data_IF_483073749280
#
_entry.id   IF_483073749280
#
_cell.length_a   1.000
_cell.length_b   1.000
_cell.length_c   1.000
_cell.angle_alpha   90.00
_cell.angle_beta   90.00
_cell.angle_gamma   90.00
#
_symmetry.space_group_name_H-M   'P 1'
#
loop_
_entity.id
_entity.type
_entity.pdbx_description
1 polymer ?
#
# COMPACT_ATOMS: atom_id res chain seq x y z
N UNK A 1 25.64 -9.95 23.66
CA UNK A 1 24.19 -9.61 23.47
C UNK A 1 23.32 -9.74 23.92
N UNK A 2 22.37 -9.18 24.26
CA UNK A 2 21.41 -9.35 24.42
C UNK A 2 20.02 -10.06 23.80
N UNK A 3 19.58 -11.13 24.64
CA UNK A 3 18.68 -12.28 23.70
C UNK A 3 17.34 -11.29 23.15
N UNK A 4 17.09 -9.99 23.23
CA UNK A 4 16.46 -9.43 22.06
C UNK A 4 17.12 -8.80 20.74
N UNK A 5 18.83 -8.17 20.62
CA UNK A 5 19.89 -8.31 20.12
C UNK A 5 19.71 -9.34 18.65
N UNK A 6 20.11 -10.45 19.76
CA UNK A 6 20.28 -11.81 18.97
C UNK A 6 19.00 -11.98 17.97
N UNK A 7 17.90 -12.05 18.49
CA UNK A 7 16.45 -12.34 17.76
C UNK A 7 16.59 -10.93 16.88
N UNK A 8 16.76 -9.88 16.73
CA UNK A 8 16.78 -8.81 16.32
C UNK A 8 17.66 -9.21 14.56
N UNK A 9 18.84 -9.41 15.10
CA UNK A 9 20.08 -9.99 13.64
C UNK A 9 19.21 -11.02 13.45
N UNK A 10 19.01 -12.20 13.92
CA UNK A 10 18.43 -13.20 13.27
C UNK A 10 17.51 -12.76 12.27
N UNK A 11 16.04 -12.30 12.87
CA UNK A 11 15.19 -11.87 12.29
C UNK A 11 15.39 -10.83 11.05
N UNK A 12 16.59 -10.12 10.95
CA UNK A 12 16.32 -9.32 10.31
C UNK A 12 17.69 -10.18 8.73
N UNK A 13 18.28 -10.92 9.51
CA UNK A 13 18.85 -12.08 8.40
C UNK A 13 18.27 -13.22 7.72
N UNK A 14 17.01 -13.77 8.11
CA UNK A 14 15.86 -14.30 7.95
C UNK A 14 15.31 -13.76 6.92
N UNK A 15 14.60 -12.50 7.44
CA UNK A 15 13.68 -11.66 6.57
C UNK A 15 14.43 -11.09 5.12
N UNK A 16 16.24 -10.71 5.00
CA UNK A 16 16.78 -10.60 3.81
C UNK A 16 16.86 -12.00 3.09
N UNK A 17 17.49 -13.46 3.70
CA UNK A 17 17.62 -14.16 2.57
C UNK A 17 16.11 -14.11 2.44
N UNK A 18 15.15 -14.17 3.12
CA UNK A 18 13.88 -14.94 2.36
C UNK A 18 13.43 -13.72 1.34
N UNK A 19 13.61 -12.58 1.71
CA UNK A 19 13.32 -11.39 0.40
C UNK A 19 14.17 -11.58 -0.76
N UNK A 20 15.82 -11.68 -0.54
CA UNK A 20 16.36 -11.61 -2.13
C UNK A 20 16.25 -13.39 -2.49
N UNK A 21 15.95 -14.28 -1.97
CA UNK A 21 16.07 -15.69 -2.33
C UNK A 21 14.39 -16.24 -3.06
N UNK A 22 13.52 -15.54 -2.05
CA UNK A 22 12.33 -16.40 -2.27
C UNK A 22 11.14 -15.22 -2.81
N UNK A 23 11.13 -13.86 -1.77
CA UNK A 23 10.43 -12.53 -2.35
C UNK A 23 10.11 -12.35 -3.57
N UNK A 24 11.76 -11.65 -4.07
CA UNK A 24 12.07 -11.21 -5.07
C UNK A 24 11.93 -11.90 -6.60
N UNK A 25 12.16 -13.16 -6.49
CA UNK A 25 12.38 -13.92 -7.58
C UNK A 25 10.94 -14.52 -7.84
N UNK A 26 10.11 -14.69 -7.01
CA UNK A 26 8.57 -15.31 -7.05
C UNK A 26 7.47 -13.98 -7.65
N UNK A 27 8.01 -12.66 -6.85
CA UNK A 27 7.24 -11.57 -7.53
C UNK A 27 7.57 -11.53 -9.00
N UNK A 28 8.84 -11.29 -9.53
CA UNK A 28 8.91 -11.44 -10.81
C UNK A 28 8.80 -11.97 -11.21
N UNK A 29 8.98 -13.34 -11.12
CA UNK A 29 8.08 -14.53 -12.22
C UNK A 29 6.72 -14.71 -12.12
N UNK A 30 6.40 -14.55 -10.85
CA UNK A 30 4.41 -14.67 -11.45
C UNK A 30 4.17 -13.19 -12.20
N UNK A 31 4.62 -12.54 -11.70
CA UNK A 31 4.46 -10.49 -12.38
C UNK A 31 4.46 -11.16 -13.79
N UNK A 32 5.68 -11.31 -14.29
CA UNK A 32 5.82 -11.90 -15.52
C UNK A 32 5.08 -12.65 -16.47
N UNK A 33 4.83 -13.81 -15.57
CA UNK A 33 3.84 -14.96 -16.41
C UNK A 33 2.57 -14.52 -16.53
N UNK A 34 1.95 -13.78 -15.43
CA UNK A 34 0.66 -12.84 -15.48
C UNK A 34 0.62 -11.93 -16.23
N UNK A 35 1.39 -11.30 -16.73
CA UNK A 35 1.37 -10.12 -17.73
C UNK A 35 1.89 -10.33 -18.89
N UNK A 36 2.28 -11.84 -19.35
CA UNK A 36 2.18 -12.54 -20.53
C UNK A 36 0.63 -13.18 -21.01
N UNK A 37 0.67 -14.03 -19.67
CA UNK A 37 -0.62 -14.69 -20.33
C UNK A 37 -2.09 -13.76 -20.16
N UNK A 38 -2.23 -12.27 -19.63
CA UNK A 38 -3.26 -11.45 -19.57
C UNK A 38 -3.60 -10.77 -20.48
N UNK A 39 -2.28 -10.47 -21.40
CA UNK A 39 -1.90 -9.94 -22.69
C UNK A 39 -1.62 -8.59 -22.06
N UNK A 40 -0.87 -7.91 -20.87
CA UNK A 40 -0.40 -7.24 -20.50
C UNK A 40 -1.75 -6.33 -19.97
N UNK A 41 -2.42 -6.78 -19.52
CA UNK A 41 -3.73 -6.21 -18.74
C UNK A 41 -3.34 -4.84 -18.00
N UNK A 42 -2.40 -4.72 -17.25
CA UNK A 42 -1.95 -3.24 -16.26
C UNK A 42 -1.62 -2.00 -17.46
N UNK A 43 -1.37 -2.48 -18.73
CA UNK A 43 -1.24 -1.38 -19.65
C UNK A 43 -2.23 -1.15 -20.64
N UNK A 44 -3.11 -2.35 -21.25
CA UNK A 44 -4.31 -2.54 -22.06
C UNK A 44 -5.78 -1.78 -21.35
N UNK A 45 -5.63 -1.80 -20.32
CA UNK A 45 -7.07 -1.65 -19.33
C UNK A 45 -6.89 -0.19 -18.62
N UNK A 46 -5.80 0.09 -18.93
CA UNK A 46 -5.87 2.18 -17.95
C UNK A 46 -7.16 2.72 -18.43
N UNK A 47 -7.26 2.94 -20.28
CA UNK A 47 -8.71 3.62 -20.16
C UNK A 47 -9.96 3.30 -20.13
N UNK A 48 -9.81 2.28 -19.32
CA UNK A 48 -11.28 0.97 -18.89
C UNK A 48 -10.82 1.46 -17.47
N UNK A 49 -10.10 1.43 -16.81
CA UNK A 49 -9.61 1.94 -15.61
C UNK A 49 -10.54 3.35 -14.68
N UNK A 50 -9.89 3.99 -15.71
CA UNK A 50 -10.67 5.57 -15.69
C UNK A 50 -12.44 5.96 -15.51
N UNK A 51 -12.61 4.92 -16.34
CA UNK A 51 -14.03 4.83 -16.81
C UNK A 51 -14.29 4.14 -15.47
N UNK A 52 -14.57 3.28 -15.21
CA UNK A 52 -14.99 2.36 -14.34
C UNK A 52 -14.42 3.20 -13.09
N UNK A 53 -13.53 4.38 -12.71
CA UNK A 53 -14.01 5.14 -11.77
C UNK A 53 -14.58 6.33 -11.25
N UNK A 54 -15.09 6.70 -13.08
CA UNK A 54 -16.36 7.71 -12.76
C UNK A 54 -17.44 7.41 -12.96
N UNK A 55 -17.81 5.80 -13.13
CA UNK A 55 -18.99 5.52 -13.19
C UNK A 55 -19.51 5.05 -11.70
N UNK A 56 -21.15 5.68 -11.63
CA UNK A 56 -21.95 6.00 -10.83
C UNK A 56 -21.93 4.44 -10.24
N UNK A 57 -22.05 4.05 -8.78
CA UNK A 57 -22.37 2.54 -8.07
C UNK A 57 -23.66 1.95 -8.71
N UNK A 58 -23.17 0.94 -9.54
CA UNK A 58 -24.29 0.31 -10.21
C UNK A 58 -24.95 -0.25 -8.60
N UNK A 59 -26.57 0.21 -8.56
CA UNK A 59 -26.97 -0.35 -7.82
C UNK A 59 -27.32 -1.66 -8.22
N UNK A 60 -26.27 -2.74 -7.66
CA UNK A 60 -26.82 -4.13 -7.96
C UNK A 60 -27.99 -4.51 -6.87
N UNK A 61 -29.03 -4.56 -8.14
CA UNK A 61 -30.49 -5.34 -6.99
C UNK A 61 -30.08 -6.54 -6.84
N UNK A 62 -29.42 -7.11 -5.81
CA UNK A 62 -30.03 -8.60 -5.41
C UNK A 62 -31.08 -8.52 -4.94
N UNK A 63 -31.87 -9.56 -5.77
CA UNK A 63 -33.44 -10.09 -6.06
C UNK A 63 -33.27 -10.57 -4.13
N UNK A 64 -33.64 -10.09 -3.38
CA UNK A 64 -33.25 -11.28 -2.12
C UNK A 64 -34.74 -11.60 -2.04
N UNK A 65 -35.42 -13.27 -2.61
CA UNK A 65 -36.38 -13.78 -2.39
C UNK A 65 -36.64 -13.95 -0.84
N UNK A 66 -37.39 -13.48 -0.39
CA UNK A 66 -38.10 -13.08 0.63
C UNK A 66 -37.64 -11.42 1.30
N UNK A 67 -39.04 -10.69 1.52
CA UNK A 67 -39.93 -10.02 2.54
C UNK A 67 -38.81 -8.70 2.97
N UNK A 68 -37.81 -8.62 3.37
CA UNK A 68 -37.00 -7.05 3.48
C UNK A 68 -35.68 -6.95 2.88
N UNK A 69 -36.50 -5.81 2.08
CA UNK A 69 -35.49 -5.09 1.09
C UNK A 69 -34.38 -4.76 1.84
N UNK A 70 -33.56 -4.68 3.21
CA UNK A 70 -32.54 -3.75 3.05
C UNK A 70 -31.23 -3.50 2.26
N UNK A 71 -31.87 -2.53 1.47
CA UNK A 71 -30.55 -2.02 0.09
C UNK A 71 -29.48 -2.10 0.65
N UNK A 72 -28.74 -3.13 0.90
CA UNK A 72 -27.05 -3.36 0.96
C UNK A 72 -26.62 -2.60 -0.34
N UNK A 73 -26.07 -1.06 -0.18
CA UNK A 73 -25.39 -0.55 -1.09
C UNK A 73 -24.02 -0.25 -1.32
N UNK A 74 -23.05 -1.51 -2.10
CA UNK A 74 -22.18 -2.05 -2.15
C UNK A 74 -21.40 -0.45 -2.26
N UNK A 75 -20.17 -0.34 -1.78
CA UNK A 75 -19.04 0.73 -2.23
C UNK A 75 -19.07 1.22 -3.82
N UNK A 76 -19.20 2.37 -3.77
CA UNK A 76 -18.93 2.89 -4.68
C UNK A 76 -17.22 2.59 -5.61
N UNK A 77 -17.32 2.63 -7.15
CA UNK A 77 -16.30 1.75 -7.34
C UNK A 77 -14.52 3.48 -7.29
N UNK A 78 -15.34 4.62 -6.95
CA UNK A 78 -14.41 5.45 -6.81
C UNK A 78 -14.26 5.60 -5.13
N UNK A 79 -15.07 4.90 -4.29
CA UNK A 79 -14.74 4.59 -2.73
C UNK A 79 -14.09 3.59 -2.34
N UNK A 80 -14.25 2.28 -3.58
CA UNK A 80 -13.28 1.29 -3.15
C UNK A 80 -11.94 1.71 -3.57
N UNK A 81 -11.64 2.29 -4.95
CA UNK A 81 -10.09 2.77 -4.84
C UNK A 81 -9.62 4.08 -4.20
N UNK A 82 -10.14 4.76 -3.51
CA UNK A 82 -9.97 5.66 -2.62
C UNK A 82 -9.79 4.93 -1.45
N UNK A 83 -9.93 3.75 -0.87
CA UNK A 83 -9.68 3.01 0.60
C UNK A 83 -8.32 2.45 0.07
N UNK A 84 -8.44 1.94 -1.42
CA UNK A 84 -7.40 0.55 -1.66
C UNK A 84 -6.19 1.73 -2.21
N UNK A 85 -6.38 3.31 -2.21
CA UNK A 85 -5.16 3.53 -2.51
C UNK A 85 -4.53 4.54 -0.96
N UNK A 86 -5.74 4.86 -0.09
CA UNK A 86 -5.00 5.14 1.38
C UNK A 86 -4.39 4.34 2.01
N UNK A 87 -4.83 2.47 1.94
CA UNK A 87 -4.11 1.60 2.34
C UNK A 87 -2.62 1.54 1.76
N UNK A 88 -2.36 2.19 0.86
CA UNK A 88 -1.35 1.62 -0.19
C UNK A 88 -0.75 3.13 -0.38
N UNK A 89 -1.15 4.40 0.01
CA UNK A 89 -0.03 5.78 0.06
C UNK A 89 -0.09 5.94 1.30
N UNK A 90 1.05 5.62 2.10
CA UNK A 90 1.45 6.05 3.47
C UNK A 90 3.03 6.64 3.67
N UNK A 91 3.17 6.71 4.58
CA UNK A 91 4.37 7.64 5.22
C UNK A 91 5.45 6.51 4.84
N UNK A 92 5.29 5.08 5.35
CA UNK A 92 6.05 4.36 4.25
C UNK A 92 6.87 3.99 2.93
N UNK A 93 6.13 4.88 2.12
CA UNK A 93 6.13 5.00 0.49
C UNK A 93 7.25 6.25 0.52
N UNK A 94 7.40 7.00 1.19
CA UNK A 94 8.14 7.86 0.99
C UNK A 94 9.28 7.56 1.41
N UNK A 95 9.32 7.20 3.05
CA UNK A 95 10.44 6.34 3.62
C UNK A 95 11.05 5.41 2.64
N UNK A 96 10.42 4.33 2.21
CA UNK A 96 10.72 3.36 1.26
C UNK A 96 11.35 3.81 0.22
N UNK A 97 10.98 4.88 -0.78
CA UNK A 97 11.80 5.65 -2.29
C UNK A 97 12.81 5.79 -1.40
N UNK A 98 12.81 6.58 -0.24
CA UNK A 98 14.20 7.62 0.33
C UNK A 98 15.24 6.63 0.38
N UNK A 99 14.85 5.70 0.69
CA UNK A 99 15.72 4.44 1.39
C UNK A 99 16.44 3.48 0.05
N UNK A 100 15.44 3.42 -0.66
CA UNK A 100 15.49 2.66 -1.99
C UNK A 100 16.95 3.55 -2.84
N UNK A 101 17.22 4.86 -3.30
CA UNK A 101 17.58 5.47 -3.42
C UNK A 101 18.71 5.28 -2.50
N UNK A 102 18.77 5.32 -1.60
CA UNK A 102 20.14 5.98 -0.44
C UNK A 102 20.90 4.52 -0.75
N UNK A 103 20.53 2.97 -0.90
CA UNK A 103 20.97 2.07 -0.92
C UNK A 103 21.37 2.04 -2.00
N UNK A 104 20.36 1.91 -2.94
CA UNK A 104 20.64 1.44 -4.28
C UNK A 104 20.85 2.97 -5.75
N UNK A 105 21.14 3.93 -5.25
CA UNK A 105 20.86 4.69 -6.14
C UNK A 105 19.65 5.23 -6.67
N UNK A 106 20.34 6.58 -7.06
CA UNK A 106 19.13 6.75 -8.28
C UNK A 106 18.29 5.58 -9.53
N UNK A 107 19.39 4.90 -9.85
CA UNK A 107 18.90 4.10 -10.45
C UNK A 107 17.97 3.31 -10.00
N UNK A 108 17.50 2.80 -8.64
CA UNK A 108 16.52 2.29 -8.09
C UNK A 108 15.00 2.83 -9.12
N UNK A 109 15.07 3.89 -8.99
CA UNK A 109 13.61 4.31 -9.27
C UNK A 109 13.30 3.98 -10.69
N UNK A 110 13.63 3.52 -12.25
CA UNK A 110 13.38 2.73 -12.79
C UNK A 110 13.22 1.50 -12.25
N UNK A 111 13.66 0.71 -11.65
CA UNK A 111 13.50 -0.21 -11.09
C UNK A 111 12.02 -0.45 -10.32
N UNK A 112 11.83 0.57 -9.45
CA UNK A 112 10.65 0.44 -9.25
C UNK A 112 9.40 0.84 -10.12
N UNK A 113 9.58 1.57 -11.04
CA UNK A 113 8.34 1.60 -12.37
C UNK A 113 8.61 0.23 -13.08
N UNK A 114 9.64 -0.68 -13.17
CA UNK A 114 9.71 -1.76 -13.66
C UNK A 114 8.77 -2.73 -13.07
N UNK A 115 9.14 -2.62 -11.59
CA UNK A 115 8.36 -3.32 -10.30
C UNK A 115 6.19 -3.40 -10.26
N UNK A 116 6.62 -1.81 -10.37
CA UNK A 116 5.50 -1.60 -10.21
C UNK A 116 4.03 -1.66 -11.70
N UNK A 117 4.71 -1.94 -13.20
CA UNK A 117 4.30 -2.60 -13.97
C UNK A 117 3.74 -4.13 -13.73
N UNK A 118 4.80 -4.84 -13.48
CA UNK A 118 4.81 -6.21 -13.06
C UNK A 118 3.74 -7.03 -12.05
N UNK A 119 3.93 -6.18 -10.77
CA UNK A 119 2.97 -6.38 -10.02
C UNK A 119 1.86 -5.87 -10.10
N UNK A 120 1.25 -5.04 -11.06
CA UNK A 120 -0.09 -4.39 -11.14
C UNK A 120 -0.61 -5.37 -12.18
N UNK A 121 0.03 -6.75 -12.43
CA UNK A 121 -0.82 -7.57 -13.49
C UNK A 121 -1.17 -8.75 -12.63
N UNK A 122 -0.37 -9.11 -11.13
CA UNK A 122 -0.34 -10.02 -9.90
C UNK A 122 -2.22 -9.59 -9.26
N UNK A 123 -1.46 -8.01 -9.03
CA UNK A 123 -2.45 -7.52 -8.44
C UNK A 123 -4.42 -6.95 -9.18
N UNK A 124 -4.11 -7.68 -10.19
CA UNK A 124 -5.67 -7.75 -11.08
C UNK A 124 -5.90 -8.66 -11.13
N UNK A 125 -5.20 -10.39 -11.19
CA UNK A 125 -5.81 -11.69 -10.61
C UNK A 125 -6.04 -11.80 -8.67
N UNK A 126 -5.22 -10.93 -8.07
CA UNK A 126 -5.60 -10.72 -6.87
C UNK A 126 -7.18 -10.59 -6.46
N UNK A 127 -7.53 -9.21 -7.22
CA UNK A 127 -8.41 -8.48 -7.31
C UNK A 127 -9.86 -9.22 -7.88
N UNK A 128 -9.33 -9.66 -8.70
CA UNK A 128 -10.48 -10.83 -9.94
C UNK A 128 -10.86 -11.95 -8.56
N UNK A 129 -9.67 -12.36 -8.26
CA UNK A 129 -10.07 -13.82 -7.44
C UNK A 129 -11.07 -13.67 -5.74
N UNK A 130 -10.64 -11.78 -5.34
CA UNK A 130 -11.43 -12.11 -4.04
C UNK A 130 -12.88 -11.83 -4.33
N UNK A 131 -13.01 -10.79 -5.81
CA UNK A 131 -14.48 -11.01 -6.53
C UNK A 131 -14.95 -11.98 -6.56
N UNK A 132 -14.12 -12.86 -7.23
CA UNK A 132 -14.87 -14.33 -7.22
C UNK A 132 -15.04 -15.26 -6.24
N UNK A 133 -14.33 -15.05 -4.82
CA UNK A 133 -14.95 -16.05 -3.63
C UNK A 133 -15.16 -14.90 -2.45
N UNK A 134 -16.06 -13.52 -2.94
CA UNK A 134 -16.53 -12.69 -1.72
C UNK A 134 -17.35 -13.55 -0.84
N UNK A 135 -17.71 -13.07 -0.14
CA UNK A 135 -18.93 -13.49 0.94
C UNK A 135 -19.61 -12.37 1.36
N UNK A 136 -21.17 -12.14 1.51
CA UNK A 136 -21.70 -11.34 2.02
C UNK A 136 -21.97 -11.46 3.14
N UNK A 137 -21.44 -10.15 3.97
CA UNK A 137 -21.31 -9.93 5.34
C UNK A 137 -22.22 -8.68 5.88
N UNK A 138 -22.91 -8.52 6.16
CA UNK A 138 -23.70 -7.52 7.28
C UNK A 138 -24.37 -6.68 5.92
N UNK A 139 -23.79 -5.28 5.80
CA UNK A 139 -23.99 -4.17 4.43
C UNK A 139 -23.09 -3.88 3.56
N UNK A 140 -22.42 -5.33 3.33
CA UNK A 140 -20.84 -5.28 2.81
C UNK A 140 -20.40 -6.77 2.13
N UNK A 141 -19.35 -6.50 1.24
CA UNK A 141 -18.85 -7.66 0.62
C UNK A 141 -17.66 -8.01 1.65
N UNK A 142 -16.87 -9.01 2.15
CA UNK A 142 -15.72 -9.44 2.57
C UNK A 142 -15.16 -10.77 1.66
N UNK A 143 -13.86 -10.41 0.90
CA UNK A 143 -13.11 -10.88 0.08
C UNK A 143 -11.80 -11.09 0.31
N UNK A 144 -11.29 -11.46 -0.48
CA UNK A 144 -9.69 -11.30 -0.31
C UNK A 144 -8.93 -12.80 -0.09
N UNK A 145 -7.32 -12.47 0.42
CA UNK A 145 -6.89 -13.94 -0.21
C UNK A 145 -7.10 -14.90 1.21
N UNK A 146 -7.73 -14.97 2.25
CA UNK A 146 -8.05 -15.78 3.02
C UNK A 146 -9.02 -17.02 2.77
N UNK A 147 -10.31 -15.74 1.54
CA UNK A 147 -11.83 -16.71 1.32
C UNK A 147 -11.34 -17.40 0.08
N UNK A 148 -10.29 -16.88 -0.70
CA UNK A 148 -10.01 -17.87 -2.10
C UNK A 148 -9.07 -19.22 -1.56
N UNK A 149 -8.14 -18.90 -0.83
CA UNK A 149 -7.32 -20.05 -0.21
C UNK A 149 -8.44 -20.66 0.51
N UNK A 150 -9.43 -20.55 1.00
CA UNK A 150 -10.54 -21.54 2.32
C UNK A 150 -11.60 -22.04 0.64
N UNK A 151 -11.76 -21.52 -0.09
CA UNK A 151 -13.12 -21.80 -0.85
C UNK A 151 -12.39 -21.85 -2.42
N UNK A 152 -11.73 -21.51 -2.81
CA UNK A 152 -11.21 -21.56 -3.85
C UNK A 152 -9.32 -22.62 -3.66
N UNK A 153 -8.97 -22.74 -2.82
CA UNK A 153 -8.16 -23.94 -2.72
C UNK A 153 -8.90 -25.22 -1.62
N UNK A 154 -9.98 -25.15 -0.82
CA UNK A 154 -10.55 -25.84 -0.59
C UNK A 154 -10.11 -26.50 0.45
N UNK A 155 -8.78 -25.30 1.38
CA UNK A 155 -7.71 -25.55 2.65
C UNK A 155 -8.48 -24.64 3.85
N UNK A 156 -9.37 -24.98 4.51
CA UNK A 156 -9.71 -24.41 5.89
C UNK A 156 -8.77 -23.83 7.17
N UNK A 157 -7.48 -24.40 6.70
CA UNK A 157 -6.29 -24.49 7.43
C UNK A 157 -5.56 -23.02 6.95
N UNK A 158 -5.33 -23.20 5.78
CA UNK A 158 -4.12 -22.45 5.40
C UNK A 158 -5.33 -20.91 5.41
N UNK A 159 -6.68 -20.77 5.02
CA UNK A 159 -7.31 -19.76 4.97
C UNK A 159 -7.48 -19.15 6.51
N UNK A 160 -7.51 -19.81 7.46
CA UNK A 160 -7.80 -19.07 8.83
C UNK A 160 -6.35 -18.66 9.77
N UNK A 161 -4.82 -19.71 8.86
CA UNK A 161 -3.65 -19.27 9.39
C UNK A 161 -3.01 -18.01 8.44
N UNK A 162 -3.77 -17.74 7.16
CA UNK A 162 -3.58 -16.62 6.81
C UNK A 162 -3.99 -15.41 7.43
N UNK A 163 -5.16 -15.52 7.49
CA UNK A 163 -6.20 -14.44 7.91
C UNK A 163 -5.71 -14.06 9.72
N UNK A 164 -5.24 -15.01 10.59
CA UNK A 164 -4.61 -14.85 11.76
C UNK A 164 -3.19 -13.51 11.36
N UNK A 165 -2.29 -14.33 10.58
CA UNK A 165 -0.95 -13.79 9.98
C UNK A 165 -1.49 -12.02 9.66
N UNK A 166 -2.50 -11.99 8.38
CA UNK A 166 -2.77 -10.84 8.19
C UNK A 166 -3.28 -9.74 9.00
N UNK A 167 -3.95 -9.87 10.07
CA UNK A 167 -4.85 -9.53 11.30
C UNK A 167 -3.84 -8.47 11.90
N UNK A 168 -2.90 -9.68 12.41
CA UNK A 168 -1.81 -9.46 13.20
C UNK A 168 -0.60 -8.31 12.25
N UNK A 169 -0.11 -8.73 11.05
CA UNK A 169 0.41 -8.11 10.40
C UNK A 169 -0.10 -6.26 10.19
N UNK A 170 -1.58 -6.36 9.89
CA UNK A 170 -2.33 -4.93 9.14
C UNK A 170 -2.41 -4.01 10.32
N UNK A 171 -3.00 -5.43 11.50
CA UNK A 171 -3.57 -4.19 12.97
C UNK A 171 -2.70 -3.89 14.06
N UNK A 172 -1.36 -4.49 13.88
CA UNK A 172 -0.86 -4.31 15.22
C UNK A 172 0.74 -3.61 14.14
N UNK A 173 1.49 -4.49 13.64
CA UNK A 173 2.43 -4.19 13.04
C UNK A 173 2.48 -2.87 12.27
N UNK A 174 1.75 -2.90 11.04
CA UNK A 174 1.80 -1.95 10.04
C UNK A 174 1.05 -0.88 10.78
N UNK A 175 0.04 -0.46 11.51
CA UNK A 175 -0.62 0.75 12.17
C UNK A 175 0.30 1.54 13.14
N UNK A 176 0.93 0.68 14.09
CA UNK A 176 2.16 0.87 14.62
C UNK A 176 3.24 1.70 14.08
N UNK A 177 3.79 0.69 13.12
CA UNK A 177 5.14 1.47 12.06
C UNK A 177 4.40 3.25 11.48
N UNK A 178 3.19 3.21 10.84
CA UNK A 178 2.86 4.06 10.43
C UNK A 178 2.22 5.69 11.32
N UNK A 179 1.93 5.10 12.79
CA UNK A 179 2.31 5.79 13.51
C UNK A 179 3.31 6.62 14.31
N UNK A 180 4.39 5.64 14.49
CA UNK A 180 5.49 6.13 14.66
C UNK A 180 6.07 7.06 13.90
N UNK A 181 6.27 6.76 12.37
CA UNK A 181 6.75 7.85 11.39
C UNK A 181 5.54 9.09 11.63
N UNK A 182 4.52 8.99 11.71
CA UNK A 182 4.05 10.31 11.32
C UNK A 182 4.53 11.36 12.60
N UNK A 183 4.28 10.62 14.03
CA UNK A 183 5.35 11.17 15.85
C UNK A 183 6.58 11.59 14.89
N UNK A 184 7.54 10.73 14.35
CA UNK A 184 8.56 11.27 14.39
C UNK A 184 8.69 12.48 13.17
N UNK A 185 8.04 12.18 11.97
CA UNK A 185 7.80 13.69 10.89
C UNK A 185 7.97 14.48 11.53
N UNK A 186 6.99 14.52 12.66
CA UNK A 186 6.39 15.77 13.04
C UNK A 186 7.08 16.23 14.39
N UNK A 187 7.68 15.43 15.28
CA UNK A 187 8.47 15.55 16.07
C UNK A 187 9.71 16.33 15.51
N UNK A 188 10.74 15.69 14.09
CA UNK A 188 11.89 16.35 13.74
C UNK A 188 11.41 17.64 12.92
N UNK A 189 10.22 17.91 12.27
CA UNK A 189 10.01 19.27 12.25
C UNK A 189 9.83 20.48 13.07
N UNK A 190 9.36 19.85 14.05
CA UNK A 190 9.63 21.33 15.37
C UNK A 190 10.61 21.08 15.92
N UNK A 191 11.68 19.99 15.62
CA UNK A 191 12.81 20.07 16.28
C UNK A 191 13.82 21.15 15.49
N UNK A 192 13.89 21.31 14.74
CA UNK A 192 14.12 22.65 13.49
C UNK A 192 13.73 23.88 13.51
N UNK A 193 12.65 24.24 15.06
CA UNK A 193 12.23 25.45 15.38
C UNK A 193 12.30 25.71 16.71
N UNK A 194 12.42 24.45 16.87
CA UNK A 194 12.44 24.55 19.00
C UNK A 194 12.96 23.07 19.44
N UNK A 195 13.86 23.52 20.68
CA UNK A 195 14.71 22.26 21.54
C UNK A 195 13.67 21.15 21.21
N UNK A 196 14.85 20.11 20.53
CA UNK A 196 13.84 18.92 20.80
C UNK A 196 13.66 18.05 22.96
N UNK A 197 14.84 18.80 23.58
CA UNK A 197 14.84 18.34 24.37
C UNK A 197 13.89 18.77 25.78
N UNK A 198 13.31 20.50 25.30
CA UNK A 198 12.24 20.72 26.13
C UNK A 198 10.76 20.06 25.41
N UNK A 199 10.68 19.57 24.69
CA UNK A 199 9.13 19.05 24.75
C UNK A 199 8.94 17.25 24.89
N UNK A 200 9.02 16.45 25.63
CA UNK A 200 9.49 15.12 25.88
C UNK A 200 7.75 14.79 25.34
N UNK A 201 6.82 15.58 26.06
CA UNK A 201 5.42 15.18 25.93
C UNK A 201 4.77 15.01 24.74
N UNK A 202 5.34 16.03 23.69
CA UNK A 202 4.71 15.78 21.96
C UNK A 202 4.58 14.22 21.77
N UNK A 203 5.53 13.50 21.81
CA UNK A 203 5.25 12.28 20.72
C UNK A 203 4.29 11.89 21.21
N UNK A 204 3.97 11.50 23.31
CA UNK A 204 3.09 10.66 23.56
C UNK A 204 1.66 11.80 23.39
N UNK A 205 1.24 12.86 23.27
CA UNK A 205 0.30 13.68 22.86
C UNK A 205 -0.34 13.61 21.43
N UNK A 206 1.02 13.40 20.33
CA UNK A 206 0.56 13.26 18.76
C UNK A 206 -0.41 11.75 18.68
N UNK A 207 0.73 10.39 19.92
CA UNK A 207 0.04 9.38 19.58
C UNK A 207 -1.35 9.30 19.79
N UNK A 208 -1.81 9.62 21.26
CA UNK A 208 -3.18 9.46 21.90
C UNK A 208 -3.76 10.21 21.35
N UNK A 209 -3.58 11.45 20.16
CA UNK A 209 -4.81 12.16 19.51
C UNK A 209 -4.67 11.69 17.86
N UNK A 210 -3.65 11.21 17.37
CA UNK A 210 -3.69 9.81 16.43
C UNK A 210 -4.65 8.79 16.66
N UNK A 211 -4.62 7.76 17.88
CA UNK A 211 -5.02 7.32 18.20
C UNK A 211 -6.71 7.22 18.39
N UNK A 212 -7.06 8.48 18.82
CA UNK A 212 -8.51 8.91 19.14
C UNK A 212 -9.16 9.33 18.04
N UNK A 213 -8.74 9.81 17.00
CA UNK A 213 -9.14 10.47 15.85
C UNK A 213 -9.26 8.94 15.03
N UNK A 214 -8.41 8.12 14.78
CA UNK A 214 -8.32 6.95 13.94
C UNK A 214 -9.72 6.04 14.57
N UNK A 215 -9.61 5.90 16.39
CA UNK A 215 -10.97 5.42 17.03
C UNK A 215 -12.43 5.79 16.18
N UNK A 216 -12.52 7.31 15.95
CA UNK A 216 -13.51 8.03 16.10
C UNK A 216 -14.27 7.70 14.49
N UNK A 217 -12.99 7.43 13.35
CA UNK A 217 -13.35 6.97 12.52
C UNK A 217 -13.88 5.22 12.24
N UNK A 218 -12.48 4.51 12.58
CA UNK A 218 -13.07 3.01 13.11
C UNK A 218 -14.64 2.57 13.07
N UNK A 219 -14.45 3.02 14.46
CA UNK A 219 -15.91 2.77 15.28
C UNK A 219 -17.59 2.98 14.23
N UNK A 220 -16.87 4.12 13.53
CA UNK A 220 -18.16 4.20 12.31
C UNK A 220 -18.32 3.26 11.39
N UNK A 221 -17.25 2.23 11.62
CA UNK A 221 -17.87 1.15 10.44
C UNK A 221 -17.11 1.81 9.24
N UNK A 222 -17.30 0.58 8.28
CA UNK A 222 -16.68 0.61 6.78
C UNK A 222 -16.86 1.72 6.12
N UNK A 223 -17.90 2.22 5.95
CA UNK A 223 -18.40 2.98 5.32
C UNK A 223 -17.98 4.66 5.38
N UNK A 224 -18.20 4.71 6.86
CA UNK A 224 -17.29 5.65 7.60
C UNK A 224 -15.93 6.04 7.00
N UNK A 225 -15.22 4.69 6.93
CA UNK A 225 -12.98 4.46 6.38
C UNK A 225 -13.56 5.31 4.71
N UNK A 226 -14.57 4.52 4.12
CA UNK A 226 -14.70 5.06 2.95
C UNK A 226 -14.82 6.59 2.52
N UNK A 227 -15.95 6.90 3.61
CA UNK A 227 -15.98 8.50 3.35
C UNK A 227 -15.33 9.14 3.44
N UNK A 228 -14.18 9.10 4.65
CA UNK A 228 -13.42 9.73 4.57
C UNK A 228 -12.52 9.26 3.91
N UNK A 229 -11.60 8.38 3.40
CA UNK A 229 -10.85 8.41 2.56
C UNK A 229 -11.05 9.08 1.07
N UNK A 230 -12.47 8.83 0.43
CA UNK A 230 -12.80 9.46 -0.35
C UNK A 230 -12.49 10.92 -0.66
N UNK A 231 -12.95 11.47 0.35
CA UNK A 231 -11.94 13.47 0.83
C UNK A 231 -10.56 13.18 0.63
N UNK A 232 -9.96 12.75 1.70
CA UNK A 232 -8.64 13.22 2.41
C UNK A 232 -7.16 12.43 1.34
N UNK A 233 -7.73 11.11 0.46
CA UNK A 233 -6.84 10.67 -0.46
C UNK A 233 -6.57 11.80 -1.71
N UNK A 234 -7.10 12.29 -2.90
CA UNK A 234 -7.41 13.37 -3.32
C UNK A 234 -6.92 14.40 -2.75
N UNK A 235 -7.02 14.78 -1.46
CA UNK A 235 -6.05 16.05 -1.13
C UNK A 235 -5.06 15.39 -0.58
N UNK A 236 -4.43 14.72 -0.30
CA UNK A 236 -3.46 14.31 -0.27
C UNK A 236 -2.11 14.36 -1.05
N UNK A 237 -2.76 13.76 -2.06
CA UNK A 237 -2.16 13.03 -3.16
C UNK A 237 -1.71 14.46 -4.10
N UNK A 238 -2.94 15.44 -3.93
CA UNK A 238 -2.72 17.07 -4.98
C UNK A 238 -1.71 17.83 -3.92
N UNK A 239 -1.56 17.33 -2.93
CA UNK A 239 -0.71 18.41 -1.92
C UNK A 239 0.86 18.16 -2.00
N UNK A 240 0.95 16.58 -2.26
CA UNK A 240 2.21 15.65 -2.56
C UNK A 240 2.49 15.65 -3.79
N UNK A 241 1.71 15.71 -5.06
CA UNK A 241 2.07 16.48 -6.45
C UNK A 241 2.17 17.93 -6.71
N UNK A 242 1.58 18.86 -5.80
CA UNK A 242 2.24 20.14 -6.09
C UNK A 242 3.06 20.52 -5.70
N UNK A 243 3.76 19.92 -4.26
CA UNK A 243 5.27 20.28 -3.98
C UNK A 243 5.91 19.88 -4.45
N UNK A 244 6.30 18.53 -5.38
CA UNK A 244 6.88 17.77 -6.45
C UNK A 244 7.08 18.48 -7.45
N UNK A 245 5.96 19.37 -8.00
CA UNK A 245 5.93 19.50 -9.32
C UNK A 245 6.73 21.32 -9.12
N UNK A 246 6.14 21.53 -7.49
CA UNK A 246 7.16 23.24 -7.87
C UNK A 246 8.53 22.56 -7.54
N UNK A 247 8.52 21.83 -6.86
CA UNK A 247 10.21 21.60 -6.53
C UNK A 247 11.45 21.64 -8.14
N UNK A 248 10.34 20.61 -8.60
CA UNK A 248 10.90 20.67 -10.14
C UNK A 248 10.96 21.21 -11.00
N UNK A 249 9.55 22.43 -11.10
CA UNK A 249 9.28 23.17 -11.56
C UNK A 249 11.02 24.81 -11.28
N UNK A 250 11.38 24.61 -10.15
CA UNK A 250 12.42 25.12 -9.77
C UNK A 250 13.56 25.19 -10.35
N UNK A 251 13.68 23.92 -10.38
CA UNK A 251 15.01 23.06 -10.57
C UNK A 251 14.96 22.24 -11.92
N UNK A 252 14.34 23.26 -12.72
CA UNK A 252 14.25 22.23 -14.11
C UNK A 252 15.51 22.13 -14.98
N UNK A 253 16.83 22.91 -14.84
CA UNK A 253 17.44 22.77 -15.56
C UNK A 253 18.58 21.13 -15.06
N UNK A 254 18.44 21.12 -14.14
CA UNK A 254 18.74 19.49 -13.51
C UNK A 254 17.67 17.84 -13.73
N UNK A 255 16.96 18.32 -14.20
CA UNK A 255 15.80 17.35 -14.77
C UNK A 255 16.99 16.56 -15.67
N UNK A 256 17.54 17.01 -16.88
CA UNK A 256 18.23 16.23 -17.90
C UNK A 256 19.50 15.26 -16.99
N UNK A 257 20.01 15.91 -16.06
CA UNK A 257 20.81 15.04 -15.12
C UNK A 257 20.37 14.13 -13.97
N UNK A 258 19.21 14.46 -13.43
CA UNK A 258 18.50 13.36 -12.90
C UNK A 258 18.12 12.23 -13.50
N UNK A 259 17.52 12.39 -15.04
CA UNK A 259 16.59 11.33 -15.86
C UNK A 259 17.73 10.84 -16.52
N UNK A 260 19.31 11.21 -16.56
CA UNK A 260 20.37 10.56 -17.37
C UNK A 260 20.52 9.78 -16.15
N UNK A 261 21.06 9.96 -15.29
CA UNK A 261 21.36 9.04 -13.60
C UNK A 261 20.59 8.30 -13.20
N UNK A 262 19.33 8.24 -13.20
CA UNK A 262 18.26 7.17 -13.24
C UNK A 262 18.70 6.01 -14.80
N UNK A 263 18.38 6.71 -14.93
CA UNK A 263 19.22 5.50 -17.09
C UNK A 263 20.60 5.04 -16.97
N UNK A 264 21.05 5.38 -16.39
CA UNK A 264 22.66 5.52 -16.65
C UNK A 264 23.26 4.62 -14.98
N UNK A 265 22.65 4.77 -13.97
CA UNK A 265 22.88 3.82 -13.01
C UNK A 265 21.72 2.63 -13.01
N UNK A 266 20.88 2.47 -13.28
CA UNK A 266 19.70 1.43 -13.27
C UNK A 266 20.78 0.06 -13.96
N UNK A 267 21.67 -0.07 -14.51
CA UNK A 267 22.57 -0.94 -14.98
C UNK A 267 22.79 -1.87 -13.69
N UNK A 268 23.24 -1.37 -12.67
CA UNK A 268 24.55 -1.29 -11.51
C UNK A 268 23.54 -2.48 -10.68
N UNK A 269 24.03 -3.52 -10.43
CA UNK A 269 23.05 -4.58 -9.97
C UNK A 269 22.64 -3.79 -7.95
N UNK A 270 23.48 -2.91 -7.42
CA UNK A 270 23.15 -2.34 -6.27
C UNK A 270 21.02 -1.37 -6.64
N UNK A 271 21.14 -0.69 -7.60
CA UNK A 271 19.90 -0.04 -8.17
C UNK A 271 18.79 -1.19 -8.44
N UNK A 272 19.07 -2.83 -9.01
CA UNK A 272 18.33 -3.54 -9.19
C UNK A 272 17.64 -3.95 -7.74
N UNK A 273 18.63 -4.35 -6.66
CA UNK A 273 18.31 -4.69 -5.18
C UNK A 273 17.78 -3.62 -4.79
N UNK A 274 18.29 -2.17 -4.75
CA UNK A 274 17.53 -1.41 -4.25
C UNK A 274 16.21 -0.76 -4.20
N UNK A 275 16.08 -0.76 -5.68
CA UNK A 275 14.36 -1.01 -6.52
C UNK A 275 13.38 -1.89 -6.13
N UNK A 276 14.13 -3.63 -6.19
CA UNK A 276 12.92 -4.20 -5.92
C UNK A 276 12.46 -3.58 -4.34
N UNK A 277 13.47 -3.52 -3.14
CA UNK A 277 13.03 -3.17 -1.74
C UNK A 277 11.77 -2.16 -1.92
N UNK A 278 12.72 -0.97 -2.42
CA UNK A 278 11.68 0.28 -2.88
C UNK A 278 10.59 -0.11 -3.46
N UNK A 279 10.34 -1.04 -4.00
CA UNK A 279 8.85 -1.28 -4.88
C UNK A 279 7.47 -1.85 -3.93
N UNK A 280 8.35 -2.96 -2.89
CA UNK A 280 7.17 -2.92 -1.96
C UNK A 280 6.73 -2.66 -0.80
N UNK A 281 7.62 -1.85 -0.57
CA UNK A 281 7.65 -0.72 0.83
C UNK A 281 6.77 0.15 0.60
#
# INVERSE_FOLDING_TARGET
>A
MNPLESLNEFLGNAEGWLWTWAGMPVVIVLGLYFSVRTGVVQLRMIPAMFSAIVQKPVQEEVQASGGDAKRSKSLSAFQAFSVSAAARVGTGNISGVAGAIFLGGPGAVLWMWVMCILTGAASFIESTLAQLWKTRADDTYKGGPAFYIHRGLGSRGFGAFFAVLFIFCFAFAFTSLQANTIVDAVSGAVAVYADPEGMPWLAPVLGILLAALTAGIIFGGMRRVANVAQNMVPIMAGLYLLIGIVIVGLHLGELPRVLTQIVTEAVSPQAAIGGGLGAVI
#
